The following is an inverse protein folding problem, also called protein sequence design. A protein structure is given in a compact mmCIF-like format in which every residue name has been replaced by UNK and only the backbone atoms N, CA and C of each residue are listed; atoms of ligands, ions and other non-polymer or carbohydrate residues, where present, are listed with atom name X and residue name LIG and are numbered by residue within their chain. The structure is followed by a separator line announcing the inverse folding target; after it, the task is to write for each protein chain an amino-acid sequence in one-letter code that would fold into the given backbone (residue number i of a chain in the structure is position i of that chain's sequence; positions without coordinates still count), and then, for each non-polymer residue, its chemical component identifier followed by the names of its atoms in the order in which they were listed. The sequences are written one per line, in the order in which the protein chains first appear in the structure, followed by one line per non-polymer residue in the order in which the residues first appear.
data_IF_002088854104
#
_entry.id   IF_002088854104
#
_cell.length_a   1.000
_cell.length_b   1.000
_cell.length_c   1.000
_cell.angle_alpha   90.00
_cell.angle_beta   90.00
_cell.angle_gamma   90.00
#
_symmetry.space_group_name_H-M   'P 1'
#
loop_
_entity.id
_entity.type
_entity.pdbx_description
1 polymer ?
#
# COMPACT_ATOMS: atom_id res chain seq x y z
N UNK A 1 15.98 -9.05 -5.48
CA UNK A 1 15.75 -9.24 -7.58
C UNK A 1 14.18 -9.64 -7.52
N UNK A 2 13.71 -10.63 -6.88
CA UNK A 2 12.61 -10.60 -6.74
C UNK A 2 11.40 -9.95 -5.71
N UNK A 3 11.47 -9.30 -5.08
CA UNK A 3 10.76 -8.03 -4.39
C UNK A 3 10.33 -7.08 -5.17
N UNK A 4 11.59 -6.20 -6.20
CA UNK A 4 10.84 -5.48 -7.19
C UNK A 4 9.92 -6.14 -7.79
N UNK A 5 10.12 -7.10 -8.99
CA UNK A 5 9.00 -7.54 -9.72
C UNK A 5 7.69 -7.73 -8.90
N UNK A 6 7.41 -8.01 -7.58
CA UNK A 6 6.60 -8.49 -6.59
C UNK A 6 5.43 -6.94 -7.02
N UNK A 7 6.20 -5.99 -6.55
CA UNK A 7 5.94 -4.94 -6.62
C UNK A 7 5.04 -4.03 -7.51
N UNK A 8 6.24 -4.51 -9.12
CA UNK A 8 5.56 -3.66 -10.20
C UNK A 8 4.05 -5.03 -10.27
N UNK A 9 4.08 -5.76 -10.29
CA UNK A 9 2.82 -6.72 -10.39
C UNK A 9 1.71 -6.18 -9.67
N UNK A 10 1.93 -6.34 -8.32
CA UNK A 10 0.69 -5.31 -7.46
C UNK A 10 0.57 -4.04 -7.72
N UNK A 11 1.43 -3.08 -8.08
CA UNK A 11 1.44 -1.98 -8.75
C UNK A 11 0.28 -1.94 -10.15
N UNK A 12 0.62 -2.75 -11.06
CA UNK A 12 -0.27 -3.21 -12.02
C UNK A 12 -1.91 -3.66 -12.21
N UNK A 13 -1.83 -4.64 -11.13
CA UNK A 13 -2.85 -5.09 -10.85
C UNK A 13 -4.01 -4.03 -9.26
N UNK A 14 -3.38 -3.03 -8.81
CA UNK A 14 -4.12 -1.97 -8.01
C UNK A 14 -4.74 -1.06 -8.68
N UNK A 15 -3.31 -0.58 -9.85
CA UNK A 15 -4.03 0.48 -11.07
C UNK A 15 -5.31 0.19 -11.81
N UNK A 16 -5.50 -1.47 -12.63
CA UNK A 16 -6.50 -2.13 -13.23
C UNK A 16 -7.80 -1.91 -12.65
N UNK A 17 -7.90 -2.44 -11.16
CA UNK A 17 -8.66 -2.40 -9.95
C UNK A 17 -9.40 -0.57 -9.59
N UNK A 18 -8.39 0.29 -9.58
CA UNK A 18 -8.86 1.83 -9.72
C UNK A 18 -9.19 2.56 -11.13
N UNK A 19 -9.00 1.54 -12.45
CA UNK A 19 -9.73 1.86 -13.28
C UNK A 19 -11.20 1.55 -13.27
N UNK A 20 -11.48 0.48 -13.02
CA UNK A 20 -12.91 -0.11 -12.18
C UNK A 20 -13.21 0.62 -11.45
N UNK A 21 -12.99 1.03 -10.31
CA UNK A 21 -13.45 1.87 -9.57
C UNK A 21 -12.56 2.83 -8.50
N UNK A 22 -12.60 3.75 -9.22
CA UNK A 22 -11.53 5.31 -8.83
C UNK A 22 -12.05 5.59 -7.31
N UNK A 23 -13.15 5.60 -6.90
CA UNK A 23 -13.62 5.83 -5.09
C UNK A 23 -13.09 5.03 -4.17
N UNK A 24 -12.22 3.69 -4.60
CA UNK A 24 -11.94 3.26 -3.66
C UNK A 24 -10.32 3.16 -2.94
N UNK A 25 -10.39 4.17 -2.41
CA UNK A 25 -9.63 5.20 -0.99
C UNK A 25 -8.61 3.45 -0.59
N UNK A 26 -8.86 2.63 -0.59
CA UNK A 26 -7.83 1.52 -0.07
C UNK A 26 -6.67 1.20 -0.98
N UNK A 27 -7.16 0.97 -2.31
CA UNK A 27 -6.21 1.06 -3.18
C UNK A 27 -5.24 2.47 -3.52
N UNK A 28 -5.50 3.14 -3.73
CA UNK A 28 -4.34 4.51 -3.36
C UNK A 28 -3.60 4.22 -2.17
N UNK A 29 -4.35 3.74 -0.77
CA UNK A 29 -3.64 3.80 0.50
C UNK A 29 -2.28 2.32 0.24
N UNK A 30 -3.12 1.42 -0.35
CA UNK A 30 -2.29 0.38 -1.14
C UNK A 30 -0.70 1.01 -2.16
N UNK A 31 -0.94 1.80 -2.79
CA UNK A 31 0.19 2.34 -3.67
C UNK A 31 0.58 3.04 -3.13
N UNK A 32 0.59 3.34 -2.09
CA UNK A 32 1.26 4.62 -1.57
C UNK A 32 2.18 4.01 -0.41
N UNK A 33 1.47 2.73 0.27
CA UNK A 33 2.73 2.32 1.14
C UNK A 33 3.77 1.30 0.01
N UNK A 34 3.15 0.86 -0.83
CA UNK A 34 3.95 0.09 -2.16
C UNK A 34 5.21 1.04 -2.30
N UNK A 35 4.77 2.57 -2.98
CA UNK A 35 5.89 3.66 -3.21
C UNK A 35 6.90 4.02 -2.48
N UNK A 36 6.25 3.79 -1.22
CA UNK A 36 7.27 4.32 0.07
C UNK A 36 8.56 2.75 0.30
N UNK A 37 7.83 2.18 0.16
CA UNK A 37 8.65 0.52 0.71
C UNK A 37 9.73 0.70 -0.44
N UNK A 38 9.09 1.52 -2.07
CA UNK A 38 10.25 0.98 -2.88
C UNK A 38 11.18 2.30 -2.95
N UNK A 39 10.88 3.56 -1.88
CA UNK A 39 11.72 4.82 -1.70
C UNK A 39 11.36 5.53 -2.32
N UNK A 40 9.90 5.37 -3.46
CA UNK A 40 9.35 6.17 -4.75
C UNK A 40 8.12 7.23 -3.63
N UNK A 41 8.91 7.96 -3.00
CA UNK A 41 7.70 8.93 -2.00
C UNK A 41 7.33 10.01 -2.92
N UNK A 42 7.66 10.38 -3.80
CA UNK A 42 7.23 11.45 -5.33
C UNK A 42 5.83 10.41 -5.67
N UNK A 43 5.73 9.65 -6.22
CA UNK A 43 4.58 8.24 -6.56
C UNK A 43 3.73 8.70 -5.41
N UNK A 44 4.40 8.18 -4.00
CA UNK A 44 3.20 8.03 -3.52
C UNK A 44 2.10 9.67 -3.02
N UNK A 45 2.92 10.54 -2.96
CA UNK A 45 2.69 11.90 -3.35
C UNK A 45 1.51 11.95 -4.63
N UNK A 46 1.98 11.57 -5.50
CA UNK A 46 1.12 11.82 -6.99
C UNK A 46 -0.08 10.96 -6.63
N UNK A 47 -0.15 9.71 -6.02
CA UNK A 47 -1.00 8.78 -5.72
C UNK A 47 -2.66 9.44 -4.59
N UNK A 48 -1.74 10.11 -3.38
CA UNK A 48 -2.53 10.60 -2.80
C UNK A 48 -3.17 11.72 -3.38
N UNK A 49 -3.01 12.62 -4.31
CA UNK A 49 -3.15 14.01 -4.84
C UNK A 49 -4.27 13.54 -6.24
N UNK A 50 -4.31 12.37 -6.72
CA UNK A 50 -5.21 11.87 -7.99
C UNK A 50 -6.24 10.99 -6.94
N UNK A 51 -6.69 11.16 -5.66
CA UNK A 51 -7.35 9.99 -5.00
C UNK A 51 -7.80 11.95 -4.45
N UNK A 52 -7.17 12.50 -4.11
CA UNK A 52 -8.14 13.99 -3.52
C UNK A 52 -8.87 14.38 -4.88
N UNK A 53 -8.45 14.48 -5.96
CA UNK A 53 -8.78 15.45 -7.29
C UNK A 53 -10.32 14.43 -7.29
N UNK A 54 -9.93 13.26 -7.55
CA UNK A 54 -11.45 12.26 -7.43
C UNK A 54 -12.22 12.26 -6.75
N UNK A 55 -12.07 12.33 -5.43
CA UNK A 55 -12.98 12.55 -4.37
C UNK A 55 -13.64 13.93 -4.76
N UNK A 56 -12.79 15.29 -4.70
CA UNK A 56 -13.23 16.85 -3.92
C UNK A 56 -14.22 16.39 -5.51
N UNK A 57 -13.84 16.15 -6.52
CA UNK A 57 -14.88 16.22 -7.99
C UNK A 57 -16.01 15.83 -8.31
N UNK A 58 -15.75 14.12 -7.84
CA UNK A 58 -17.27 13.71 -7.92
C UNK A 58 -17.88 13.52 -6.77
N UNK A 59 -17.68 13.15 -5.41
CA UNK A 59 -17.89 13.37 -4.19
C UNK A 59 -18.31 14.81 -3.11
N UNK A 60 -17.31 15.78 -3.73
CA UNK A 60 -17.16 16.59 -2.85
C UNK A 60 -16.69 16.46 -1.57
N UNK A 61 -16.26 15.18 -1.22
CA UNK A 61 -15.14 14.90 0.27
C UNK A 61 -14.06 14.88 0.20
N UNK A 62 -13.42 14.30 0.58
CA UNK A 62 -11.92 14.40 1.48
C UNK A 62 -11.19 13.07 1.10
N UNK A 63 -9.71 12.33 0.92
CA UNK A 63 -9.55 11.61 1.41
C UNK A 63 -10.02 11.00 2.98
N UNK A 64 -9.95 9.69 3.44
CA UNK A 64 -9.85 8.99 4.41
C UNK A 64 -9.05 9.63 5.33
N UNK A 65 -8.59 9.46 6.85
CA UNK A 65 -7.70 10.06 7.81
C UNK A 65 -6.31 9.18 7.46
N UNK A 66 -6.40 7.93 7.47
CA UNK A 66 -4.89 7.01 7.20
C UNK A 66 -4.85 7.33 5.57
N UNK A 67 -5.09 7.96 4.88
CA UNK A 67 -4.54 8.59 3.67
C UNK A 67 -3.43 10.12 3.83
N UNK A 68 -4.28 10.83 4.66
CA UNK A 68 -3.78 12.16 5.17
C UNK A 68 -3.00 11.59 6.04
N UNK A 69 -2.91 11.46 6.83
CA UNK A 69 -1.83 11.04 7.65
C UNK A 69 -0.65 10.40 6.60
N UNK A 70 -0.56 9.51 6.04
CA UNK A 70 0.41 8.94 5.16
C UNK A 70 0.96 9.84 4.62
N UNK A 71 0.07 10.75 3.73
CA UNK A 71 0.59 12.29 3.11
C UNK A 71 1.24 13.33 3.83
N UNK A 72 0.77 13.51 5.15
CA UNK A 72 1.70 14.27 5.78
C UNK A 72 2.76 14.27 6.84
N UNK A 73 3.22 12.51 7.14
CA UNK A 73 4.05 11.91 7.06
C UNK A 73 5.21 11.77 5.93
N UNK A 74 4.72 11.79 4.26
CA UNK A 74 5.53 11.83 3.46
C UNK A 74 6.01 13.70 2.79
N UNK A 75 5.22 14.87 3.71
CA UNK A 75 5.55 16.15 3.39
C UNK A 75 6.24 16.89 4.30
N UNK A 76 6.12 16.07 5.76
CA UNK A 76 6.86 16.66 6.98
C UNK A 76 8.26 15.66 6.72
N UNK A 77 8.40 14.91 6.21
CA UNK A 77 9.80 13.97 5.71
C UNK A 77 10.19 13.25 7.30
N UNK A 78 8.85 13.02 7.91
CA UNK A 78 8.94 11.72 9.30
C UNK A 78 8.76 11.04 8.60
N UNK A 79 9.09 10.20 7.27
CA UNK A 79 8.89 9.03 7.20
C UNK A 79 10.39 8.20 7.32
N UNK A 80 10.85 7.49 7.87
CA UNK A 80 11.81 6.44 7.60
C UNK A 80 11.14 5.37 6.99
N UNK A 81 11.71 5.18 5.88
CA UNK A 81 11.19 4.33 4.32
C UNK A 81 11.07 2.61 5.29
N UNK A 82 10.21 2.51 5.89
CA UNK A 82 9.49 0.83 6.36
C UNK A 82 11.05 -0.04 5.19
N UNK A 83 12.12 -0.51 4.75
CA UNK A 83 12.77 -1.40 4.79
C UNK A 83 12.96 -1.94 6.40
N UNK A 84 11.65 -3.02 6.25
CA UNK A 84 12.37 -3.72 7.45
C UNK A 84 14.07 -3.66 7.60
N UNK A 85 14.35 -3.33 8.38
CA UNK A 85 15.66 -3.59 9.11
C UNK A 85 16.11 -5.08 9.33
N UNK A 86 16.12 -5.82 8.13
CA UNK A 86 17.21 -6.85 8.57
C UNK A 86 18.50 -6.73 8.92
N UNK A 87 18.22 -6.11 9.82
CA UNK A 87 19.39 -6.24 10.91
C UNK A 87 20.16 -7.41 10.87
N UNK A 88 20.66 -7.86 10.23
CA UNK A 88 21.77 -9.33 10.54
C UNK A 88 22.42 -9.25 12.23
N UNK A 89 21.59 -8.99 13.27
CA UNK A 89 21.43 -9.42 14.18
C UNK A 89 21.98 -10.37 14.42
N UNK A 90 23.30 -11.06 14.03
CA UNK A 90 23.25 -11.97 14.71
C UNK A 90 23.20 -11.99 16.24
N UNK A 91 22.36 -12.10 16.99
CA UNK A 91 22.13 -12.45 18.32
C UNK A 91 20.66 -13.39 18.77
N UNK A 92 21.18 -14.53 18.99
CA UNK A 92 20.71 -15.92 19.13
C UNK A 92 19.15 -15.92 20.49
N UNK A 93 18.16 -15.05 19.91
CA UNK A 93 17.31 -14.69 21.07
C UNK A 93 15.48 -15.08 20.63
N UNK A 94 15.66 -16.28 19.59
CA UNK A 94 14.50 -16.89 19.11
C UNK A 94 13.03 -16.80 19.73
N UNK A 95 12.27 -15.78 19.33
CA UNK A 95 11.05 -16.00 18.66
C UNK A 95 9.91 -16.33 19.41
N UNK A 96 8.89 -15.02 19.83
CA UNK A 96 7.80 -15.38 21.04
C UNK A 96 6.91 -14.22 19.84
N UNK A 97 6.20 -14.12 18.59
CA UNK A 97 4.87 -14.34 18.79
C UNK A 97 3.85 -13.08 18.04
N UNK A 98 4.32 -12.82 17.30
CA UNK A 98 2.96 -12.02 16.57
C UNK A 98 2.38 -13.07 15.27
N UNK A 99 1.37 -13.45 15.81
CA UNK A 99 0.24 -14.16 14.88
C UNK A 99 0.01 -12.75 13.76
N UNK A 100 0.50 -12.68 12.41
CA UNK A 100 -0.32 -12.61 11.95
C UNK A 100 -0.84 -13.66 10.58
N UNK A 101 -2.13 -14.08 10.74
CA UNK A 101 -2.19 -15.10 10.24
C UNK A 101 -2.08 -14.99 8.39
N UNK A 102 -1.38 -15.45 7.61
CA UNK A 102 -1.11 -15.81 6.31
C UNK A 102 -2.32 -16.84 5.43
N UNK A 103 -3.48 -16.59 6.41
CA UNK A 103 -4.40 -17.45 5.55
C UNK A 103 -5.15 -16.33 4.38
N UNK A 104 -5.57 -15.04 4.97
CA UNK A 104 -6.29 -13.92 4.08
C UNK A 104 -6.26 -13.79 2.92
N UNK A 105 -4.99 -14.02 2.12
CA UNK A 105 -4.45 -13.99 0.94
C UNK A 105 -5.32 -15.33 -0.09
N UNK A 106 -5.38 -16.21 0.79
CA UNK A 106 -5.78 -17.34 -0.46
C UNK A 106 -7.31 -17.31 -0.43
N UNK A 107 -7.73 -17.00 0.61
CA UNK A 107 -9.32 -16.70 0.62
C UNK A 107 -10.54 -15.76 -0.42
N UNK A 108 -9.60 -15.22 -0.73
CA UNK A 108 -9.82 -13.97 -2.46
C UNK A 108 -9.49 -14.54 -3.52
N UNK A 109 -9.24 -15.98 -3.97
CA UNK A 109 -8.64 -16.54 -5.85
C UNK A 109 -9.63 -17.60 -5.46
N UNK A 110 -10.50 -18.08 -4.60
CA UNK A 110 -11.46 -19.60 -4.68
C UNK A 110 -12.76 -19.63 -4.96
N UNK A 111 -13.42 -18.26 -5.13
CA UNK A 111 -14.88 -18.22 -5.47
C UNK A 111 -14.85 -17.84 -6.90
N UNK A 112 -14.37 -18.35 -7.83
CA UNK A 112 -14.80 -17.90 -9.74
C UNK A 112 -14.01 -19.47 -10.04
N UNK A 113 -14.06 -20.28 -9.11
CA UNK A 113 -14.12 -21.40 -10.60
C UNK A 113 -14.58 -22.75 -9.89
N UNK A 114 -15.70 -22.53 -9.24
CA UNK A 114 -16.97 -23.45 -9.19
C UNK A 114 -18.28 -22.60 -8.77
N UNK A 115 -19.21 -22.48 -10.01
CA UNK A 115 -20.23 -23.48 -10.75
C UNK A 115 -21.00 -22.67 -11.43
#
# INVERSE_FOLDING_TARGET
HYEDKEYDNAINLLEEMLNINPFKEELYLKLMKIYVDLGNRNSAIKQYERCENILREELNVRPMEDIRNLYESLTSGSLKPSHKEKHIENTPAKLTLLKIDKNDIKTLQMNLSKT
#
